data_IF_984154083397
#
_entry.id   IF_984154083397
#
_cell.length_a   1.000
_cell.length_b   1.000
_cell.length_c   1.000
_cell.angle_alpha   90.00
_cell.angle_beta   90.00
_cell.angle_gamma   90.00
#
_symmetry.space_group_name_H-M   'P 1'
#
loop_
_entity.id
_entity.type
_entity.pdbx_description
1 polymer ?
#
# COMPACT_ATOMS: atom_id res chain seq x y z
N UNK A 1 -20.55 21.91 5.84
CA UNK A 1 -20.36 20.48 5.66
C UNK A 1 -18.88 20.33 4.62
N UNK A 2 -18.33 18.93 5.15
CA UNK A 2 -17.55 18.91 4.83
C UNK A 2 -16.92 17.85 3.54
N UNK A 3 -16.14 18.58 2.44
CA UNK A 3 -16.82 18.28 0.96
C UNK A 3 -16.56 16.75 0.26
N UNK A 4 -17.09 15.35 0.42
CA UNK A 4 -16.78 14.39 0.23
C UNK A 4 -16.51 14.13 -1.67
N UNK A 5 -15.15 13.39 -1.48
CA UNK A 5 -14.51 12.91 -2.97
C UNK A 5 -15.05 11.90 -3.46
N UNK A 6 -15.45 11.12 -4.18
CA UNK A 6 -16.44 9.93 -4.70
C UNK A 6 -14.92 9.32 -5.73
N UNK A 7 -14.20 8.98 -5.56
CA UNK A 7 -12.90 8.22 -6.91
C UNK A 7 -13.81 7.35 -7.55
N UNK A 8 -14.45 7.60 -8.69
CA UNK A 8 -14.79 6.57 -9.52
C UNK A 8 -14.21 6.67 -10.97
N UNK A 9 -12.79 7.22 -10.79
CA UNK A 9 -12.27 6.43 -11.87
C UNK A 9 -11.39 5.45 -11.27
N UNK A 10 -11.27 4.37 -12.90
CA UNK A 10 -9.84 3.28 -12.22
C UNK A 10 -8.67 4.13 -12.00
N UNK A 11 -7.99 4.16 -10.66
CA UNK A 11 -6.89 4.19 -10.59
C UNK A 11 -6.11 3.33 -10.86
N UNK A 12 -4.61 4.33 -11.42
CA UNK A 12 -3.62 2.69 -11.93
C UNK A 12 -3.13 2.12 -10.55
N UNK A 13 -3.94 1.19 -9.89
CA UNK A 13 -3.56 0.62 -8.77
C UNK A 13 -2.22 -0.57 -9.10
N UNK A 14 -1.51 0.03 -8.19
CA UNK A 14 0.42 -0.87 -8.34
C UNK A 14 -0.45 -2.47 -8.14
N UNK A 15 -0.28 -3.37 -9.48
CA UNK A 15 -0.45 -4.88 -9.07
C UNK A 15 0.84 -5.46 -8.60
N UNK A 16 0.84 -6.68 -7.90
CA UNK A 16 1.70 -6.84 -7.15
C UNK A 16 1.27 -8.89 -7.09
N UNK A 17 2.24 -9.20 -7.44
CA UNK A 17 2.29 -11.02 -7.60
C UNK A 17 1.77 -11.25 -6.42
N UNK A 18 1.37 -12.71 -5.75
CA UNK A 18 1.93 -12.69 -4.70
C UNK A 18 3.08 -13.48 -3.54
N UNK A 19 4.17 -13.21 -4.38
CA UNK A 19 5.21 -13.15 -4.01
C UNK A 19 5.91 -11.23 -3.84
N UNK A 20 5.76 -11.06 -4.67
CA UNK A 20 5.46 -9.33 -4.31
C UNK A 20 4.85 -8.95 -2.56
N UNK A 21 3.63 -9.20 -2.99
CA UNK A 21 3.02 -9.38 -1.71
C UNK A 21 4.11 -9.94 -0.22
N UNK A 22 4.31 -10.59 -0.59
CA UNK A 22 5.20 -11.96 0.62
C UNK A 22 6.15 -10.71 1.33
N UNK A 23 7.07 -10.75 0.13
CA UNK A 23 8.26 -9.61 0.34
C UNK A 23 8.16 -8.14 1.27
N UNK A 24 6.54 -7.18 0.42
CA UNK A 24 5.94 -6.30 1.67
C UNK A 24 5.97 -6.67 2.82
N UNK A 25 4.95 -7.76 3.11
CA UNK A 25 4.93 -8.15 4.44
C UNK A 25 5.84 -8.61 5.37
N UNK A 26 6.82 -9.24 4.72
CA UNK A 26 8.32 -9.16 5.57
C UNK A 26 8.64 -8.52 6.14
N UNK A 27 9.27 -7.35 4.85
CA UNK A 27 9.57 -5.81 5.25
C UNK A 27 8.76 -5.19 6.53
N UNK A 28 7.65 -5.37 6.46
CA UNK A 28 6.74 -4.82 8.11
C UNK A 28 7.12 -5.77 8.84
N UNK A 29 7.58 -6.67 8.78
CA UNK A 29 7.83 -7.72 10.56
C UNK A 29 8.93 -7.26 10.60
N UNK A 30 10.00 -6.58 10.11
CA UNK A 30 11.44 -6.05 10.52
C UNK A 30 11.01 -5.01 11.82
N UNK A 31 11.88 -5.20 12.52
CA UNK A 31 11.85 -4.51 14.02
C UNK A 31 12.00 -3.11 13.60
N UNK A 32 11.13 -1.47 13.69
CA UNK A 32 11.13 -0.48 13.53
C UNK A 32 10.53 0.03 12.08
N UNK A 33 10.16 -0.79 11.69
CA UNK A 33 9.46 -0.78 10.41
C UNK A 33 7.99 -0.73 10.42
N UNK A 34 7.60 0.68 9.85
CA UNK A 34 6.10 1.24 9.47
C UNK A 34 5.59 0.69 8.04
N UNK A 35 4.41 0.37 8.32
CA UNK A 35 3.78 0.10 7.18
C UNK A 35 3.68 0.99 6.26
N UNK A 36 3.14 2.36 6.71
CA UNK A 36 3.47 3.62 5.91
C UNK A 36 4.67 3.81 5.01
N UNK A 37 5.77 2.94 5.79
CA UNK A 37 7.20 3.69 5.35
C UNK A 37 7.46 2.84 3.77
N UNK A 38 7.26 1.13 4.17
CA UNK A 38 6.97 0.36 3.24
C UNK A 38 6.21 0.64 1.99
N UNK A 39 5.08 1.22 2.28
CA UNK A 39 4.36 1.33 1.51
C UNK A 39 4.26 2.69 0.56
N UNK A 40 5.06 3.89 0.94
CA UNK A 40 5.67 4.77 -0.09
C UNK A 40 7.31 4.48 -0.61
N UNK A 41 7.87 3.24 -0.58
CA UNK A 41 8.88 2.86 -1.29
C UNK A 41 8.62 2.62 -2.91
#
# INVERSE_FOLDING_TARGET
>A
MERIEVITSVQRRRRYSGQEKAQFVAMTMQPGSSVSSVARQ
#
